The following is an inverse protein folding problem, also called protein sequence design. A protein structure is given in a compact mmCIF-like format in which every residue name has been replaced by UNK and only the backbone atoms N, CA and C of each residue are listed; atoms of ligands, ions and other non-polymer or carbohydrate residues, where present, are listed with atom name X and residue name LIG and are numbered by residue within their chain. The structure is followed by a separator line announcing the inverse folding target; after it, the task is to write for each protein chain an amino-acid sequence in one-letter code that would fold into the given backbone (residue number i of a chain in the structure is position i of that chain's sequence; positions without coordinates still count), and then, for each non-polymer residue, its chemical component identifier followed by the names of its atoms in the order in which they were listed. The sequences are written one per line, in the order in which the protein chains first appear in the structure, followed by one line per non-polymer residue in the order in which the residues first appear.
data_IF_388949339742
#
_entry.id   IF_388949339742
#
_cell.length_a   1.000
_cell.length_b   1.000
_cell.length_c   1.000
_cell.angle_alpha   90.00
_cell.angle_beta   90.00
_cell.angle_gamma   90.00
#
_symmetry.space_group_name_H-M   'P 1'
#
loop_
_entity.id
_entity.type
_entity.pdbx_description
1 polymer ?
#
# COMPACT_ATOMS: atom_id res chain seq x y z
N UNK A 1 -4.25 10.60 -0.46
CA UNK A 1 -3.12 9.87 -1.79
C UNK A 1 -3.48 7.97 -0.99
N UNK A 2 -3.77 7.31 -2.35
CA UNK A 2 -3.91 6.17 -1.63
C UNK A 2 -2.29 5.40 -1.84
N UNK A 3 -2.03 4.81 -0.33
CA UNK A 3 -0.34 4.76 -0.63
C UNK A 3 -0.60 2.76 -1.02
N UNK A 4 0.07 2.57 -1.94
CA UNK A 4 -0.14 1.63 -2.20
C UNK A 4 1.13 0.59 -2.12
N UNK A 5 1.12 -0.75 -2.30
CA UNK A 5 2.32 -1.73 -2.49
C UNK A 5 3.52 -1.12 -2.61
N UNK A 6 3.78 -0.38 -3.84
CA UNK A 6 5.09 -0.17 -4.42
C UNK A 6 5.50 0.95 -3.87
N UNK A 7 4.19 2.17 -3.45
CA UNK A 7 4.59 2.94 -2.86
C UNK A 7 5.40 3.25 -1.59
N UNK A 8 4.60 1.90 -0.55
CA UNK A 8 5.19 2.12 0.47
C UNK A 8 7.22 0.88 0.18
N UNK A 9 7.15 0.33 -0.92
CA UNK A 9 8.28 -0.14 -1.32
C UNK A 9 9.11 0.71 -1.23
N UNK A 10 8.65 2.11 -2.29
CA UNK A 10 9.91 2.98 -2.37
C UNK A 10 9.74 3.48 -1.53
N UNK A 11 8.90 4.08 -0.65
CA UNK A 11 9.18 5.11 0.36
C UNK A 11 10.11 4.59 1.59
N UNK A 12 10.77 3.15 1.39
CA UNK A 12 11.65 2.73 2.82
C UNK A 12 12.70 1.59 1.56
N UNK A 13 12.94 1.64 0.36
CA UNK A 13 14.09 1.21 -0.25
C UNK A 13 14.92 1.96 -1.69
N UNK A 14 15.68 2.72 -0.30
CA UNK A 14 16.45 3.86 -1.04
C UNK A 14 16.77 3.74 -2.48
N UNK A 15 17.17 2.48 -3.38
CA UNK A 15 17.64 1.94 -4.40
C UNK A 15 16.72 2.42 -5.77
N UNK A 16 14.95 2.05 -4.69
CA UNK A 16 14.23 2.17 -5.74
C UNK A 16 13.97 3.68 -6.95
N UNK A 17 14.09 3.41 -7.92
CA UNK A 17 14.07 4.64 -8.71
C UNK A 17 13.48 5.83 -8.67
N UNK A 18 12.23 5.65 -8.50
CA UNK A 18 10.98 6.78 -7.60
C UNK A 18 11.42 6.90 -6.29
N UNK A 19 12.12 6.28 -5.82
CA UNK A 19 12.16 6.72 -4.00
C UNK A 19 11.73 8.60 -3.84
N UNK A 20 12.94 9.56 -4.04
CA UNK A 20 12.67 10.78 -3.76
C UNK A 20 11.61 11.66 -4.33
N UNK A 21 10.40 10.93 -5.16
CA UNK A 21 9.13 10.89 -5.84
C UNK A 21 8.24 10.48 -4.70
N UNK A 22 8.65 9.71 -4.30
CA UNK A 22 7.59 8.86 -3.51
C UNK A 22 7.48 9.60 -2.00
N UNK A 23 8.79 9.85 -1.67
CA UNK A 23 9.11 10.55 -0.15
C UNK A 23 7.80 12.05 -0.58
N UNK A 24 8.31 13.00 -1.77
CA UNK A 24 7.75 13.94 -2.08
C UNK A 24 6.43 14.48 -1.72
N UNK A 25 6.12 12.88 -2.71
CA UNK A 25 4.31 13.15 -2.68
C UNK A 25 3.98 12.08 -1.07
N UNK A 26 4.40 11.47 -0.69
CA UNK A 26 3.75 11.62 0.72
C UNK A 26 3.55 12.28 1.61
N UNK A 27 4.79 13.04 1.75
CA UNK A 27 4.80 14.29 2.74
C UNK A 27 4.05 15.41 1.82
N UNK A 28 3.78 15.41 0.33
CA UNK A 28 3.13 16.71 0.47
C UNK A 28 1.59 15.95 0.76
N UNK A 29 0.95 14.72 0.87
CA UNK A 29 -0.30 14.74 0.85
C UNK A 29 -0.90 15.08 2.58
N UNK A 30 -1.80 15.48 1.71
CA UNK A 30 -2.56 16.15 3.40
C UNK A 30 -3.76 15.05 4.37
N UNK A 31 -3.96 13.92 3.23
CA UNK A 31 -4.36 12.46 4.06
C UNK A 31 -4.19 11.53 3.02
N UNK A 32 -3.76 10.46 3.65
CA UNK A 32 -3.35 9.34 3.18
C UNK A 32 -3.73 8.19 4.17
N UNK A 33 -4.54 6.91 2.74
CA UNK A 33 -5.16 6.07 2.99
C UNK A 33 -4.32 4.48 2.44
N UNK A 34 -4.64 3.61 3.18
CA UNK A 34 -4.32 2.12 3.08
C UNK A 34 -5.22 1.47 3.39
N UNK A 35 -4.65 -0.27 2.89
CA UNK A 35 -5.63 -1.12 3.57
C UNK A 35 -4.43 -2.45 3.37
N UNK A 36 -5.57 -3.48 4.49
CA UNK A 36 -4.98 -4.41 4.67
C UNK A 36 -3.78 -5.61 3.68
N UNK A 37 -4.66 -5.35 2.84
CA UNK A 37 -3.91 -6.21 1.76
C UNK A 37 -2.91 -5.52 0.90
N UNK A 38 -2.86 -4.30 1.19
CA UNK A 38 -1.89 -3.60 0.91
C UNK A 38 -0.25 -3.82 1.94
N UNK A 39 -0.85 -4.37 2.80
CA UNK A 39 0.57 -4.37 3.65
C UNK A 39 0.65 -6.15 3.58
N UNK A 40 -0.44 -6.74 3.84
CA UNK A 40 0.12 -8.06 3.48
C UNK A 40 1.00 -8.22 1.78
N UNK A 41 0.85 -7.67 0.80
CA UNK A 41 1.56 -8.01 -0.30
C UNK A 41 2.64 -7.14 0.06
N UNK A 42 3.09 -6.00 0.80
CA UNK A 42 3.76 -5.25 1.02
C UNK A 42 4.93 -6.11 1.51
N UNK A 43 5.17 -6.70 2.77
CA UNK A 43 5.54 -8.05 3.40
C UNK A 43 5.75 -8.99 2.52
N UNK A 44 5.05 -9.20 1.73
CA UNK A 44 6.11 -10.26 0.28
C UNK A 44 6.93 -9.81 -0.42
N UNK A 45 6.44 -8.64 -0.92
CA UNK A 45 7.30 -8.25 -1.79
C UNK A 45 8.80 -7.61 -1.43
N UNK A 46 8.28 -7.00 -0.08
CA UNK A 46 9.95 -6.29 0.66
C UNK A 46 10.58 -7.80 0.78
N UNK A 47 10.22 -8.59 1.38
CA UNK A 47 11.02 -10.47 1.12
C UNK A 47 11.65 -10.28 -0.19
N UNK A 48 11.04 -10.07 -1.18
CA UNK A 48 11.34 -10.62 -2.61
C UNK A 48 12.23 -9.43 -3.33
N UNK A 49 12.80 -8.37 -2.37
CA UNK A 49 13.48 -7.58 -2.83
C UNK A 49 14.35 -7.71 -1.94
N UNK A 50 14.87 -8.59 -0.96
CA UNK A 50 15.99 -8.34 -0.02
C UNK A 50 16.04 -7.40 0.93
N UNK A 51 14.47 -6.93 0.92
CA UNK A 51 14.50 -6.21 2.23
C UNK A 51 14.38 -7.01 3.42
N UNK A 52 14.89 -6.83 4.83
CA UNK A 52 14.49 -7.47 5.66
C UNK A 52 12.79 -7.84 6.23
N UNK A 53 12.86 -9.14 6.45
CA UNK A 53 10.96 -8.92 7.01
C UNK A 53 11.02 -8.63 8.47
N UNK A 54 11.57 -8.20 9.32
CA UNK A 54 11.10 -7.59 10.80
C UNK A 54 11.51 -6.08 9.76
N UNK A 55 12.25 -4.82 9.30
CA UNK A 55 11.60 -4.04 8.63
C UNK A 55 10.57 -3.91 8.22
N UNK A 56 9.95 -4.25 7.50
CA UNK A 56 9.04 -4.78 6.49
C UNK A 56 7.63 -4.76 7.70
N UNK A 57 7.92 -5.52 8.60
CA UNK A 57 6.62 -6.01 9.76
C UNK A 57 6.96 -4.40 10.81
N UNK A 58 7.89 -3.67 10.77
CA UNK A 58 8.28 -2.33 11.80
C UNK A 58 7.17 -1.39 10.67
N UNK A 59 7.40 -1.12 9.44
CA UNK A 59 6.52 -0.42 9.18
C UNK A 59 5.34 -0.44 9.14
N UNK A 60 4.61 -1.50 9.16
CA UNK A 60 3.36 -2.14 8.40
C UNK A 60 3.08 -1.69 10.11
N UNK A 61 3.26 -2.26 11.32
CA UNK A 61 2.84 -1.60 12.44
C UNK A 61 2.75 -0.37 12.87
N UNK A 62 4.11 0.59 12.22
CA UNK A 62 3.87 2.03 12.27
C UNK A 62 2.91 2.71 11.51
N UNK A 63 2.67 2.29 10.31
CA UNK A 63 1.41 2.36 9.57
C UNK A 63 -0.12 2.43 10.29
N UNK A 64 -0.11 0.87 11.17
CA UNK A 64 -1.01 1.09 11.61
C UNK A 64 -1.45 2.03 13.14
N UNK A 65 -0.30 2.49 13.36
CA UNK A 65 -0.31 3.28 14.37
C UNK A 65 -0.33 4.84 13.92
N UNK A 66 -0.26 5.13 13.04
CA UNK A 66 -0.11 6.62 12.46
C UNK A 66 -1.50 7.63 12.27
N UNK A 67 -1.69 8.26 13.13
CA UNK A 67 -2.71 8.82 13.42
C UNK A 67 -3.01 9.43 11.91
N UNK A 68 -2.04 9.79 10.76
CA UNK A 68 -2.18 10.60 9.52
C UNK A 68 -2.52 9.14 8.52
N UNK A 69 -2.67 8.62 8.80
CA UNK A 69 -2.98 7.47 8.06
C UNK A 69 -4.25 6.48 8.06
N UNK A 70 -5.17 6.55 7.06
CA UNK A 70 -6.81 6.05 7.39
C UNK A 70 -6.24 4.68 7.26
N UNK A 71 -6.49 3.91 7.96
CA UNK A 71 -6.05 2.38 7.70
C UNK A 71 -7.26 1.33 7.27
N UNK A 72 -7.64 1.03 6.03
CA UNK A 72 -8.63 0.78 5.72
C UNK A 72 -8.78 -0.69 6.06
N UNK A 73 -9.86 -1.88 7.15
CA UNK A 73 -9.54 -3.00 7.01
C UNK A 73 -11.11 -3.35 5.72
N UNK A 74 -10.04 -4.22 5.13
CA UNK A 74 -11.20 -4.84 4.13
C UNK A 74 -11.72 -5.70 4.51
N UNK A 75 -13.43 -6.04 4.64
CA UNK A 75 -14.06 -6.87 5.30
C UNK A 75 -14.43 -8.02 4.02
N UNK A 76 -15.48 -8.79 4.18
CA UNK A 76 -16.13 -9.62 3.73
C UNK A 76 -16.93 -8.92 2.28
N UNK A 77 -17.76 -7.46 3.09
CA UNK A 77 -18.47 -7.03 1.70
C UNK A 77 -17.77 -6.10 1.15
N UNK A 78 -16.31 -5.55 1.20
CA UNK A 78 -15.87 -4.48 0.54
C UNK A 78 -15.46 -5.56 -0.83
N UNK A 79 -14.88 -6.80 -0.07
CA UNK A 79 -14.04 -7.29 -0.73
C UNK A 79 -14.79 -7.97 -1.74
N UNK A 80 -16.48 -8.84 -1.94
CA UNK A 80 -16.87 -9.07 -2.73
C UNK A 80 -17.28 -7.50 -3.44
N UNK A 81 -17.65 -6.36 -3.01
CA UNK A 81 -17.84 -5.05 -4.03
C UNK A 81 -16.95 -4.32 -5.37
N UNK A 82 -15.37 -5.06 -4.42
CA UNK A 82 -14.54 -5.05 -5.03
C UNK A 82 -14.22 -5.74 -6.27
N UNK A 83 -14.64 -6.97 -6.27
CA UNK A 83 -14.40 -8.30 -6.52
C UNK A 83 -15.69 -8.11 -8.15
N UNK A 84 -16.64 -7.85 -7.71
CA UNK A 84 -17.79 -7.52 -8.77
C UNK A 84 -17.80 -6.20 -9.33
N UNK A 85 -17.07 -5.48 -9.42
CA UNK A 85 -16.69 -3.77 -9.67
C UNK A 85 -15.35 -4.23 -10.81
N UNK A 86 -14.57 -5.42 -10.66
CA UNK A 86 -13.49 -5.46 -11.33
C UNK A 86 -14.06 -6.26 -12.54
N UNK A 87 -14.88 -7.16 -12.47
CA UNK A 87 -15.59 -7.71 -13.16
C UNK A 87 -16.68 -7.10 -14.13
N UNK A 88 -17.15 -5.94 -13.87
CA UNK A 88 -17.94 -5.00 -14.57
C UNK A 88 -17.05 -4.39 -15.70
N UNK A 89 -15.99 -4.03 -15.25
CA UNK A 89 -15.03 -3.27 -15.35
C UNK A 89 -14.17 -3.61 -16.61
N UNK A 90 -14.28 -5.23 -16.57
CA UNK A 90 -14.00 -5.38 -18.15
C UNK A 90 -15.01 -5.71 -18.79
N UNK A 91 -15.98 -5.63 -19.17
CA UNK A 91 -17.13 -5.54 -19.97
C UNK A 91 -16.99 -3.85 -20.84
N UNK A 92 -17.14 -2.90 -20.16
CA UNK A 92 -16.09 -1.62 -21.22
C UNK A 92 -14.88 -1.26 -21.92
N UNK A 93 -13.96 -2.40 -22.19
CA UNK A 93 -12.74 -2.58 -22.32
C UNK A 93 -12.61 -3.64 -23.64
N UNK A 94 -14.19 -4.70 -24.19
CA UNK A 94 -14.14 -5.22 -25.11
C UNK A 94 -14.78 -4.60 -26.26
#
# INVERSE_FOLDING_TARGET
MLVDTSGLLCLIHRRESQHESAISLYDAATTRVTHNYVLVEFVSLAQARHVSRQAALDISERLLNDSEIEMTWVDETLHRDALAFLQTRRVLRS
#
